data_IF_323439732183
#
_entry.id   IF_323439732183
#
_cell.length_a   1.000
_cell.length_b   1.000
_cell.length_c   1.000
_cell.angle_alpha   90.00
_cell.angle_beta   90.00
_cell.angle_gamma   90.00
#
_symmetry.space_group_name_H-M   'P 1'
#
loop_
_entity.id
_entity.type
_entity.pdbx_description
1 polymer ?
#
# COMPACT_ATOMS: atom_id res chain seq x y z
N UNK A 1 25.15 -24.95 7.37
CA UNK A 1 25.44 -23.87 8.10
C UNK A 1 25.01 -22.70 7.75
N UNK A 2 24.16 -22.47 7.43
CA UNK A 2 23.78 -21.05 6.64
C UNK A 2 23.63 -20.22 8.07
N UNK A 3 24.56 -18.99 8.11
CA UNK A 3 24.35 -17.84 8.86
C UNK A 3 23.52 -17.47 8.75
N UNK A 4 21.99 -17.23 9.67
CA UNK A 4 20.95 -16.59 9.16
C UNK A 4 21.66 -15.01 9.98
N UNK A 5 21.85 -14.10 8.90
CA UNK A 5 22.00 -12.86 9.66
C UNK A 5 20.37 -12.31 10.06
N UNK A 6 19.86 -12.56 11.45
CA UNK A 6 18.89 -11.77 12.11
C UNK A 6 19.62 -10.46 12.11
N UNK A 7 19.43 -9.57 10.75
CA UNK A 7 19.59 -8.25 11.08
C UNK A 7 18.54 -8.01 11.56
N UNK A 8 18.54 -7.64 13.14
CA UNK A 8 17.59 -6.41 13.98
C UNK A 8 17.72 -5.29 13.35
N UNK A 9 16.91 -5.02 12.57
CA UNK A 9 16.66 -3.75 11.92
C UNK A 9 15.78 -3.58 13.21
N UNK A 10 16.07 -2.60 14.26
CA UNK A 10 15.51 -1.16 15.30
C UNK A 10 14.98 -0.68 13.93
N UNK A 11 14.07 -0.55 13.40
CA UNK A 11 13.60 0.45 12.96
C UNK A 11 12.90 1.55 13.55
N UNK A 12 12.98 2.29 13.76
CA UNK A 12 11.88 3.23 14.29
C UNK A 12 10.63 3.48 13.89
N UNK A 13 9.38 3.74 14.52
CA UNK A 13 8.00 3.64 13.69
C UNK A 13 8.14 4.56 12.52
N UNK A 14 9.08 5.67 12.54
CA UNK A 14 8.99 6.64 11.47
C UNK A 14 9.66 5.85 9.99
N UNK A 15 10.60 5.03 10.26
CA UNK A 15 11.72 4.58 8.83
C UNK A 15 10.67 3.60 9.28
N UNK A 16 9.60 2.53 9.55
CA UNK A 16 8.60 1.89 9.32
C UNK A 16 7.59 2.37 7.86
N UNK A 17 7.20 3.42 8.63
CA UNK A 17 5.84 3.57 7.76
C UNK A 17 6.47 4.87 6.64
N UNK A 18 7.80 4.61 6.80
CA UNK A 18 8.43 5.31 5.51
C UNK A 18 9.01 4.36 4.43
N UNK A 19 9.27 3.00 4.55
CA UNK A 19 9.62 1.45 4.37
C UNK A 19 7.82 0.93 3.88
N UNK A 20 7.32 1.35 4.12
CA UNK A 20 6.00 0.66 3.92
C UNK A 20 5.59 1.71 2.74
N UNK A 21 5.74 2.96 2.44
CA UNK A 21 5.43 3.92 1.73
C UNK A 21 6.23 3.53 0.39
N UNK A 22 7.16 4.24 0.93
CA UNK A 22 8.37 3.42 -0.34
C UNK A 22 7.78 1.88 -1.29
N UNK A 23 7.93 0.89 -0.62
CA UNK A 23 7.48 0.07 -0.91
C UNK A 23 6.21 -0.41 -1.98
N UNK A 24 4.99 -0.14 -1.19
CA UNK A 24 3.82 0.12 -1.77
C UNK A 24 3.73 1.36 -2.84
N UNK A 25 4.53 2.30 -2.94
CA UNK A 25 4.52 3.27 -4.33
C UNK A 25 5.33 2.80 -4.89
N UNK A 26 6.28 2.15 -5.04
CA UNK A 26 6.75 1.79 -5.90
C UNK A 26 7.14 0.56 -5.86
N UNK A 27 6.04 -0.71 -5.97
CA UNK A 27 5.96 -1.72 -6.16
C UNK A 27 5.05 -1.45 -7.94
N UNK A 28 5.18 -1.79 -8.94
CA UNK A 28 4.67 -2.38 -10.42
C UNK A 28 4.93 -3.59 -10.15
N UNK A 29 3.45 -4.21 -11.25
CA UNK A 29 3.11 -5.47 -11.33
C UNK A 29 3.36 -5.13 -13.60
N UNK A 30 3.21 -6.57 -14.27
CA UNK A 30 3.10 -6.27 -15.55
C UNK A 30 2.31 -7.53 -15.93
N UNK A 31 1.21 -7.10 -17.31
CA UNK A 31 0.66 -7.88 -17.37
C UNK A 31 1.05 -7.75 -19.18
N UNK A 32 1.17 -8.68 -20.10
CA UNK A 32 0.72 -8.77 -21.52
C UNK A 32 -0.57 -8.94 -21.76
N UNK A 33 -0.75 -7.44 -22.87
CA UNK A 33 -1.72 -7.27 -23.52
C UNK A 33 -2.07 -7.40 -24.92
N UNK A 34 -2.87 -7.69 -25.92
CA UNK A 34 -3.21 -7.68 -26.92
C UNK A 34 -4.27 -6.49 -27.33
N UNK A 35 -3.73 -5.46 -28.07
CA UNK A 35 -4.48 -4.42 -28.52
C UNK A 35 -5.07 -4.43 -29.30
N UNK A 36 -6.35 -3.46 -30.11
CA UNK A 36 -7.21 -3.83 -31.35
C UNK A 36 -6.54 -4.24 -32.00
N UNK A 37 -5.34 -3.86 -32.87
CA UNK A 37 -4.48 -4.34 -34.27
C UNK A 37 -3.84 -5.22 -33.53
N UNK A 38 -4.19 -6.29 -32.95
CA UNK A 38 -3.68 -7.35 -32.83
C UNK A 38 -1.82 -7.60 -31.84
N UNK A 39 -1.17 -6.47 -31.82
CA UNK A 39 -0.18 -6.29 -31.37
C UNK A 39 0.19 -6.83 -30.01
N UNK A 40 1.41 -7.62 -29.65
CA UNK A 40 1.28 -7.58 -28.07
C UNK A 40 1.77 -6.43 -27.71
N UNK A 41 1.98 -6.05 -26.38
CA UNK A 41 2.58 -5.30 -25.40
C UNK A 41 2.44 -5.98 -23.64
N UNK A 42 3.66 -5.01 -23.57
CA UNK A 42 3.61 -5.20 -21.89
C UNK A 42 3.25 -4.15 -21.37
N UNK A 43 1.91 -4.27 -20.84
CA UNK A 43 1.52 -3.33 -19.36
C UNK A 43 2.22 -3.25 -18.40
N UNK A 44 2.49 -2.22 -17.69
CA UNK A 44 3.41 -1.98 -16.69
C UNK A 44 2.36 -1.00 -15.45
N UNK A 45 1.98 -1.26 -14.54
CA UNK A 45 1.51 -0.62 -13.93
C UNK A 45 1.76 -0.29 -12.07
N UNK A 46 1.21 0.35 -11.33
CA UNK A 46 1.25 0.57 -9.99
C UNK A 46 0.25 0.01 -9.40
N UNK A 47 0.03 -1.30 -8.97
CA UNK A 47 -1.13 -1.42 -8.66
C UNK A 47 -1.54 -0.65 -7.01
N UNK A 48 -0.63 -0.80 -6.56
CA UNK A 48 -1.17 0.34 -5.48
C UNK A 48 -1.45 1.68 -5.67
N UNK A 49 -0.84 2.76 -6.56
CA UNK A 49 -1.10 4.09 -6.50
C UNK A 49 -2.61 3.94 -7.86
N UNK A 50 -2.60 2.89 -8.64
CA UNK A 50 -3.56 3.17 -9.31
C UNK A 50 -5.30 2.54 -8.58
N UNK A 51 -4.74 1.64 -7.19
CA UNK A 51 -6.10 1.05 -6.30
C UNK A 51 -5.96 2.84 -5.72
N UNK A 52 -5.16 3.31 -5.40
CA UNK A 52 -5.39 4.85 -4.14
C UNK A 52 -6.18 5.68 -5.23
N UNK A 53 -5.65 5.49 -6.74
CA UNK A 53 -6.75 6.57 -8.05
C UNK A 53 -8.19 6.49 -7.79
N UNK A 54 -8.30 5.04 -8.19
CA UNK A 54 -9.78 4.31 -8.04
C UNK A 54 -10.55 4.64 -6.84
N UNK A 55 -9.87 4.71 -5.66
CA UNK A 55 -10.70 4.74 -4.43
C UNK A 55 -10.98 5.96 -3.85
N UNK A 56 -9.74 7.49 -4.18
CA UNK A 56 -9.47 8.25 -3.45
C UNK A 56 -11.14 9.27 -3.60
N UNK A 57 -11.83 9.56 -4.95
CA UNK A 57 -12.70 9.98 -5.15
C UNK A 57 -14.15 9.47 -4.29
N UNK A 58 -14.18 7.88 -3.97
CA UNK A 58 -14.94 7.23 -4.11
C UNK A 58 -15.07 7.07 -2.45
N UNK A 59 -14.46 7.34 -1.43
CA UNK A 59 -14.19 7.47 -0.21
C UNK A 59 -15.86 8.61 0.39
N UNK A 60 -15.94 9.56 -0.40
CA UNK A 60 -16.63 10.09 0.47
C UNK A 60 -17.95 10.27 -0.25
N UNK A 61 -18.18 9.14 -1.38
CA UNK A 61 -19.58 8.82 -1.98
C UNK A 61 -20.10 7.28 -1.36
N UNK A 62 -19.45 6.32 -0.81
CA UNK A 62 -19.86 5.30 -1.29
C UNK A 62 -20.00 5.06 0.78
N UNK A 63 -21.05 4.22 1.08
CA UNK A 63 -21.03 3.38 2.61
C UNK A 63 -21.77 2.14 2.16
N UNK A 64 -20.97 0.62 2.49
CA UNK A 64 -19.65 1.30 3.52
C UNK A 64 -18.21 2.07 2.78
N UNK A 65 -17.21 2.28 3.73
CA UNK A 65 -16.21 3.15 2.66
C UNK A 65 -15.05 1.93 2.34
N UNK A 66 -14.64 2.64 1.07
CA UNK A 66 -14.32 1.41 0.53
C UNK A 66 -12.47 1.36 1.14
N UNK A 67 -12.36 -0.08 0.84
CA UNK A 67 -11.42 -0.67 1.65
C UNK A 67 -9.90 -0.71 0.57
N UNK A 68 -8.80 0.11 0.98
CA UNK A 68 -7.43 -0.14 0.50
C UNK A 68 -6.61 -1.72 0.68
N UNK A 69 -6.69 -2.29 -0.41
CA UNK A 69 -6.19 -3.37 0.17
C UNK A 69 -4.76 -3.92 -0.12
N UNK A 70 -3.96 -4.49 0.77
CA UNK A 70 -2.27 -4.70 1.16
C UNK A 70 -2.69 -5.60 1.00
N UNK A 71 -1.86 -6.31 -0.09
CA UNK A 71 -1.48 -7.57 -0.22
C UNK A 71 -0.31 -8.50 0.33
N UNK A 72 -0.55 -9.28 1.21
CA UNK A 72 0.51 -9.50 1.84
C UNK A 72 1.49 -10.50 1.86
N UNK A 73 1.90 -11.29 0.46
CA UNK A 73 2.44 -11.40 -0.60
C UNK A 73 4.09 -10.54 -1.00
N UNK A 74 3.30 -9.09 -1.10
CA UNK A 74 4.15 -8.14 -1.05
C UNK A 74 4.81 -7.29 -0.37
N UNK A 75 4.30 -7.76 1.05
CA UNK A 75 5.32 -7.37 2.40
C UNK A 75 6.74 -7.91 2.52
N UNK A 76 7.72 -7.88 2.69
CA UNK A 76 8.92 -8.57 2.76
C UNK A 76 8.61 -9.28 4.37
N UNK A 77 9.32 -9.91 4.37
CA UNK A 77 9.22 -11.04 5.92
C UNK A 77 9.05 -10.33 6.94
N UNK A 78 10.66 -9.44 7.04
CA UNK A 78 11.70 -8.75 7.92
C UNK A 78 10.50 -7.44 8.28
N UNK A 79 10.05 -7.21 7.05
CA UNK A 79 9.18 -5.96 7.52
C UNK A 79 8.07 -5.94 8.41
N UNK A 80 7.23 -7.54 7.49
CA UNK A 80 5.64 -7.96 8.41
C UNK A 80 6.05 -8.53 9.81
N UNK A 81 7.27 -8.68 10.12
CA UNK A 81 8.39 -9.24 11.78
C UNK A 81 8.42 -7.85 12.61
N UNK A 82 9.12 -6.65 11.85
CA UNK A 82 9.01 -5.52 12.55
C UNK A 82 7.72 -4.57 13.35
N UNK A 83 6.69 -4.61 11.94
CA UNK A 83 5.35 -4.24 12.17
C UNK A 83 4.72 -4.96 13.17
N UNK A 84 4.70 -6.32 13.67
CA UNK A 84 4.32 -7.09 14.58
C UNK A 84 4.88 -6.95 15.85
N UNK A 85 6.16 -6.46 16.45
CA UNK A 85 6.49 -6.33 17.12
C UNK A 85 6.26 -5.22 18.19
N UNK A 86 6.00 -4.05 16.94
CA UNK A 86 5.14 -2.70 17.73
C UNK A 86 4.30 -3.07 18.58
N UNK A 87 3.05 -3.74 18.51
CA UNK A 87 1.70 -4.31 18.67
C UNK A 87 0.69 -3.63 18.08
N UNK A 88 -0.42 -4.60 18.12
CA UNK A 88 -1.59 -4.12 16.99
C UNK A 88 -1.60 -2.64 17.16
N UNK A 89 -1.84 -1.38 18.26
CA UNK A 89 -2.37 -0.28 18.05
C UNK A 89 -1.35 0.43 17.04
N UNK A 90 0.16 0.68 17.47
CA UNK A 90 1.28 1.02 17.12
C UNK A 90 1.30 0.61 15.28
N UNK A 91 0.69 -0.58 15.10
CA UNK A 91 0.98 -1.28 14.05
C UNK A 91 0.22 -1.04 12.79
N UNK A 92 -1.25 -1.13 13.77
CA UNK A 92 -2.47 -0.40 12.22
C UNK A 92 -2.40 1.17 12.57
N UNK A 93 -1.67 1.97 13.24
CA UNK A 93 -0.93 3.55 13.32
C UNK A 93 -0.43 3.96 11.84
N UNK A 94 0.82 2.93 12.00
CA UNK A 94 1.96 3.16 10.96
C UNK A 94 1.29 2.64 9.60
N UNK A 95 0.49 1.51 9.52
CA UNK A 95 0.06 1.43 7.91
C UNK A 95 -1.15 2.32 7.86
N UNK A 96 -1.87 2.60 8.49
CA UNK A 96 -3.03 3.75 8.45
C UNK A 96 -2.05 4.75 7.82
N UNK A 97 -0.96 5.40 8.37
CA UNK A 97 -0.36 6.35 7.45
C UNK A 97 0.20 6.33 6.54
N UNK A 98 0.88 5.11 6.17
CA UNK A 98 1.72 4.99 4.73
C UNK A 98 0.34 4.87 3.82
N UNK A 99 -0.76 4.37 4.13
CA UNK A 99 -1.84 4.36 3.17
C UNK A 99 -2.95 6.07 2.78
N UNK A 100 -2.39 6.81 4.06
CA UNK A 100 -2.61 8.37 3.77
C UNK A 100 -1.76 8.79 3.22
N UNK A 101 -0.34 8.81 3.09
CA UNK A 101 0.50 9.57 2.47
C UNK A 101 0.26 9.10 0.68
N UNK A 102 -0.04 7.63 0.51
CA UNK A 102 -0.19 7.50 -0.77
C UNK A 102 -1.31 7.84 -1.46
N UNK A 103 -2.89 7.62 -0.41
CA UNK A 103 -3.75 8.97 -0.88
C UNK A 103 -3.16 10.84 -1.67
N UNK A 104 -2.43 10.79 -0.43
CA UNK A 104 -2.04 12.17 -0.36
C UNK A 104 -1.18 12.46 -2.02
N UNK A 105 -0.57 11.77 -1.91
CA UNK A 105 0.52 11.67 -3.06
C UNK A 105 -0.18 11.32 -4.62
N UNK A 106 -1.31 11.21 -4.64
CA UNK A 106 -2.37 11.23 -5.76
C UNK A 106 -2.96 12.62 -6.13
N UNK A 107 -3.73 13.04 -5.43
CA UNK A 107 -4.47 14.63 -5.24
C UNK A 107 -4.16 15.14 -3.82
N UNK A 108 -3.23 15.80 -3.54
CA UNK A 108 -3.16 16.49 -2.31
C UNK A 108 -4.30 17.73 -1.93
N UNK A 109 -4.75 18.51 -3.13
CA UNK A 109 -5.52 19.40 -2.95
C UNK A 109 -6.88 18.74 -2.82
N UNK A 110 -7.62 17.64 -3.11
CA UNK A 110 -8.66 16.76 -2.87
C UNK A 110 -8.51 15.94 -1.68
N UNK A 111 -7.56 15.39 -1.48
CA UNK A 111 -7.65 14.87 -0.36
C UNK A 111 -7.17 15.79 1.07
N UNK A 112 -6.64 16.31 1.16
CA UNK A 112 -6.89 17.74 2.51
C UNK A 112 -8.50 18.43 2.92
N UNK A 113 -9.08 18.88 0.66
CA UNK A 113 -10.21 20.03 1.08
C UNK A 113 -11.36 18.82 1.36
N UNK A 114 -11.44 17.41 1.28
CA UNK A 114 -12.49 16.54 1.45
C UNK A 114 -12.28 15.77 2.55
N UNK A 115 -11.31 16.04 2.94
CA UNK A 115 -10.93 15.32 5.11
C UNK A 115 -10.98 13.82 4.55
N UNK A 116 -10.32 13.31 3.73
CA UNK A 116 -9.88 11.97 3.08
C UNK A 116 -8.77 11.44 4.30
N UNK A 117 -8.09 12.33 4.79
CA UNK A 117 -7.43 11.72 6.05
C UNK A 117 -8.21 10.72 7.13
N UNK A 118 -8.87 11.20 7.65
CA UNK A 118 -10.04 10.96 8.82
C UNK A 118 -10.87 9.79 8.36
N UNK A 119 -10.99 9.38 7.04
CA UNK A 119 -12.40 8.14 6.46
C UNK A 119 -11.34 6.85 5.75
N UNK A 120 -9.74 6.79 6.49
CA UNK A 120 -9.08 5.72 5.50
C UNK A 120 -9.29 4.67 6.06
N UNK A 121 -9.93 3.18 5.32
CA UNK A 121 -10.29 2.19 5.49
C UNK A 121 -9.11 1.20 4.48
N UNK A 122 -8.37 0.32 5.19
CA UNK A 122 -7.76 -0.69 4.95
C UNK A 122 -8.04 -1.90 5.25
N UNK A 123 -7.38 -3.43 4.31
CA UNK A 123 -7.49 -4.53 4.75
C UNK A 123 -5.85 -5.22 4.41
N UNK A 124 -5.72 -6.51 5.13
CA UNK A 124 -4.92 -7.09 4.35
C UNK A 124 -5.78 -8.34 3.06
N UNK A 125 -5.18 -8.27 2.20
CA UNK A 125 -5.50 -9.26 1.05
C UNK A 125 -4.36 -10.79 1.44
N UNK A 126 -5.08 -11.61 1.15
CA UNK A 126 -4.45 -12.76 0.90
C UNK A 126 -3.39 -13.74 -0.41
N UNK A 127 -3.73 -13.01 -1.58
CA UNK A 127 -3.02 -13.08 -2.82
C UNK A 127 -4.17 -12.46 -4.08
N UNK A 128 -3.09 -11.78 -4.94
CA UNK A 128 -3.61 -11.15 -6.16
C UNK A 128 -4.30 -12.02 -7.07
N UNK A 129 -4.16 -13.44 -6.84
CA UNK A 129 -4.63 -14.47 -7.98
C UNK A 129 -6.24 -14.34 -7.48
#
# INVERSE_FOLDING_TARGET
MHRIERLYYNYTPAALEDKLVELLSSKNDSDVILDEDENWYIHVFHPYLNQAEGLIYSINVFDPLPKFVIWSEDIPLGLAEALKQLGKVKMKCIITNAVRRIYESINPEYYHKNGIYGKIKWRFGRSRK
#
